data_IF_556291165870
#
_entry.id   IF_556291165870
#
_cell.length_a   1.000
_cell.length_b   1.000
_cell.length_c   1.000
_cell.angle_alpha   90.00
_cell.angle_beta   90.00
_cell.angle_gamma   90.00
#
_symmetry.space_group_name_H-M   'P 1'
#
loop_
_entity.id
_entity.type
_entity.pdbx_description
1 polymer ?
#
# COMPACT_ATOMS: atom_id res chain seq x y z
N UNK A 1 8.07 2.07 7.59
CA UNK A 1 6.90 1.47 8.22
C UNK A 1 6.31 1.37 9.41
N UNK A 2 5.43 2.20 9.55
CA UNK A 2 4.77 1.71 10.91
C UNK A 2 3.82 0.49 10.61
N UNK A 3 3.99 -0.52 10.05
CA UNK A 3 3.27 -2.01 9.66
C UNK A 3 4.25 -3.01 10.55
N UNK A 4 5.35 -2.97 10.39
CA UNK A 4 6.13 -3.59 11.41
C UNK A 4 6.48 -5.21 11.69
N UNK A 5 6.50 -5.39 10.07
CA UNK A 5 6.76 -6.80 10.02
C UNK A 5 8.27 -7.29 10.64
N UNK A 6 8.21 -8.64 11.55
CA UNK A 6 9.46 -8.78 11.77
C UNK A 6 10.67 -9.38 11.14
N UNK A 7 10.33 -9.67 9.85
CA UNK A 7 11.32 -10.00 8.70
C UNK A 7 11.56 -8.84 8.10
N UNK A 8 11.28 -7.56 8.02
CA UNK A 8 11.32 -7.02 7.13
C UNK A 8 12.38 -5.84 7.13
N UNK A 9 13.74 -6.46 6.29
CA UNK A 9 15.11 -5.31 6.13
C UNK A 9 14.95 -3.63 6.11
N UNK A 10 13.74 -3.32 5.61
CA UNK A 10 13.81 -1.84 5.44
C UNK A 10 13.12 -1.58 6.46
N UNK A 11 12.18 -2.37 7.42
CA UNK A 11 11.94 -1.55 8.96
C UNK A 11 13.67 -1.68 9.99
N UNK A 12 14.10 -2.81 9.70
CA UNK A 12 15.80 -2.45 10.36
C UNK A 12 16.32 -1.24 10.00
N UNK A 13 16.46 -0.73 8.10
CA UNK A 13 17.56 -0.01 7.65
C UNK A 13 16.71 1.03 8.08
N UNK A 14 15.52 1.52 7.92
CA UNK A 14 14.77 2.98 7.63
C UNK A 14 13.91 3.47 8.78
N UNK A 15 13.40 2.25 9.51
CA UNK A 15 12.95 2.55 10.71
C UNK A 15 10.92 2.45 10.58
N UNK A 16 10.81 3.07 11.34
CA UNK A 16 8.81 2.73 11.39
C UNK A 16 8.47 4.42 11.30
N UNK A 17 9.05 5.22 11.06
CA UNK A 17 8.79 6.70 10.33
C UNK A 17 8.18 6.39 9.15
N UNK A 18 7.28 7.28 9.38
CA UNK A 18 6.87 7.69 7.36
C UNK A 18 7.96 9.17 7.23
N UNK A 19 8.05 9.16 6.26
CA UNK A 19 8.44 10.37 5.55
C UNK A 19 8.30 10.21 3.90
N UNK A 20 7.69 11.63 3.38
CA UNK A 20 7.20 11.62 2.28
C UNK A 20 8.13 12.89 1.73
N UNK A 21 8.01 12.89 0.26
CA UNK A 21 8.49 14.14 -0.33
C UNK A 21 6.60 15.01 -0.39
N UNK A 22 6.67 16.25 -0.76
CA UNK A 22 5.46 17.12 -0.61
C UNK A 22 4.92 16.49 -2.11
N UNK A 23 3.28 16.77 -2.11
CA UNK A 23 2.73 16.51 -3.16
C UNK A 23 3.11 17.65 -4.61
N UNK A 24 3.75 18.42 -4.76
CA UNK A 24 3.94 19.48 -5.31
C UNK A 24 5.57 19.33 -6.05
N UNK A 25 6.21 18.24 -5.22
CA UNK A 25 7.95 18.22 -5.21
C UNK A 25 7.75 16.68 -6.35
N UNK A 26 6.61 16.26 -6.33
CA UNK A 26 5.99 14.85 -7.18
C UNK A 26 5.21 14.85 -8.12
N UNK A 27 4.53 16.27 -8.17
CA UNK A 27 4.26 17.08 -9.56
C UNK A 27 5.21 17.42 -10.35
N UNK A 28 5.79 17.82 -10.15
CA UNK A 28 6.77 18.71 -10.75
C UNK A 28 7.88 17.43 -11.48
N UNK A 29 8.15 16.97 -10.57
CA UNK A 29 8.77 15.72 -11.19
C UNK A 29 8.53 15.11 -12.65
N UNK A 30 7.48 14.54 -12.04
CA UNK A 30 5.95 13.54 -13.03
C UNK A 30 6.29 14.87 -14.63
N UNK A 31 5.73 16.26 -13.92
CA UNK A 31 6.13 17.26 -15.19
C UNK A 31 7.42 17.02 -15.97
N UNK A 32 8.32 17.27 -15.37
CA UNK A 32 9.74 16.85 -16.14
C UNK A 32 9.74 15.45 -16.93
N UNK A 33 9.11 15.12 -16.60
CA UNK A 33 9.41 13.18 -17.02
C UNK A 33 8.68 13.75 -18.60
N UNK A 34 7.20 14.23 -18.55
CA UNK A 34 6.30 14.11 -19.98
C UNK A 34 7.49 14.78 -21.03
N UNK A 35 8.27 15.88 -20.40
CA UNK A 35 9.30 16.35 -21.39
C UNK A 35 10.49 15.79 -21.88
N UNK A 36 10.51 14.14 -21.58
CA UNK A 36 12.06 13.72 -21.92
C UNK A 36 11.64 13.32 -23.37
N UNK A 37 12.80 12.89 -23.41
CA UNK A 37 13.21 12.10 -24.72
C UNK A 37 12.13 10.68 -24.95
N UNK A 38 11.43 10.60 -25.57
CA UNK A 38 10.73 9.11 -25.56
C UNK A 38 9.49 8.58 -24.66
N UNK A 39 9.18 9.72 -23.52
CA UNK A 39 7.82 9.59 -22.96
C UNK A 39 7.35 9.08 -23.61
N UNK A 40 6.38 7.88 -23.18
CA UNK A 40 4.93 7.74 -24.01
C UNK A 40 3.71 7.86 -23.29
N UNK A 41 3.33 8.39 -21.89
CA UNK A 41 2.62 8.71 -21.30
C UNK A 41 1.93 8.16 -20.34
N UNK A 42 3.57 7.22 -19.86
CA UNK A 42 3.11 6.36 -18.97
C UNK A 42 3.95 6.23 -17.93
N UNK A 43 3.36 7.15 -16.76
CA UNK A 43 4.23 6.70 -15.74
C UNK A 43 3.61 5.53 -14.93
N UNK A 44 4.99 4.87 -14.69
CA UNK A 44 4.69 3.31 -14.44
C UNK A 44 4.42 2.93 -13.19
N UNK A 45 4.95 3.62 -12.22
CA UNK A 45 5.00 3.57 -10.79
C UNK A 45 4.64 4.93 -9.78
N UNK A 46 3.80 4.85 -8.78
CA UNK A 46 4.35 6.13 -8.00
C UNK A 46 3.71 5.64 -6.53
N UNK A 47 5.22 5.54 -6.26
CA UNK A 47 5.02 4.77 -4.51
C UNK A 47 5.92 4.21 -4.52
N UNK A 48 6.58 3.58 -3.31
CA UNK A 48 7.71 2.34 -2.72
C UNK A 48 6.57 1.24 -2.42
N UNK A 49 7.87 0.35 -1.38
CA UNK A 49 7.06 -0.69 -0.85
C UNK A 49 6.22 -0.73 -0.51
N UNK A 50 5.45 0.37 0.21
CA UNK A 50 4.14 0.15 0.71
C UNK A 50 3.34 1.99 0.02
N UNK A 51 2.95 2.14 -1.49
CA UNK A 51 2.56 2.94 -2.06
C UNK A 51 1.57 4.22 -0.81
N UNK A 52 1.03 3.09 -0.47
CA UNK A 52 -0.07 3.90 0.50
C UNK A 52 0.06 4.53 1.73
N UNK A 53 1.25 4.29 2.43
CA UNK A 53 2.01 4.62 3.36
C UNK A 53 2.74 6.34 3.21
N UNK A 54 1.80 7.21 3.07
CA UNK A 54 2.25 8.62 2.84
C UNK A 54 2.44 9.69 3.69
N UNK A 55 1.64 9.25 4.70
CA UNK A 55 1.39 10.46 6.34
C UNK A 55 1.51 9.78 7.03
N UNK A 56 2.13 9.95 8.61
CA UNK A 56 2.00 9.49 9.76
C UNK A 56 0.36 9.11 10.23
N UNK A 57 -0.18 8.24 10.54
CA UNK A 57 -1.54 7.92 10.75
C UNK A 57 -2.00 8.26 12.23
N UNK A 58 -1.49 8.80 12.87
CA UNK A 58 -1.76 9.13 14.52
C UNK A 58 -0.97 10.29 15.03
N UNK A 59 -1.24 10.74 16.71
CA UNK A 59 -1.04 11.79 17.02
C UNK A 59 0.91 11.34 16.98
N UNK A 60 0.46 10.38 17.95
CA UNK A 60 2.22 9.55 18.24
C UNK A 60 2.93 9.94 17.20
N UNK A 61 2.58 9.49 16.44
CA UNK A 61 3.57 9.36 14.85
C UNK A 61 3.53 11.00 14.54
N UNK A 62 2.74 11.27 14.53
CA UNK A 62 3.06 12.66 14.37
C UNK A 62 4.15 13.42 14.96
N UNK A 63 4.34 13.29 16.46
CA UNK A 63 4.97 14.10 17.43
C UNK A 63 6.44 13.02 17.28
N UNK A 64 6.56 11.70 17.53
CA UNK A 64 7.66 11.30 17.92
C UNK A 64 7.84 10.12 16.97
N UNK A 65 6.96 10.27 15.80
CA UNK A 65 7.79 9.20 14.29
C UNK A 65 7.09 8.16 14.57
N UNK A 66 7.20 7.29 15.62
CA UNK A 66 6.42 6.20 16.11
C UNK A 66 6.13 6.07 17.13
N UNK A 67 5.17 4.64 17.77
CA UNK A 67 5.08 4.60 19.54
C UNK A 67 6.79 3.89 20.31
N UNK A 68 6.72 4.48 21.51
CA UNK A 68 7.25 3.51 22.52
C UNK A 68 7.61 2.31 22.95
N UNK A 69 8.41 1.28 22.57
CA UNK A 69 8.05 0.10 23.54
C UNK A 69 7.55 -0.66 22.22
N UNK A 70 7.56 -0.19 20.54
CA UNK A 70 7.68 -1.50 19.74
C UNK A 70 6.52 -1.62 18.87
N UNK A 71 5.51 -0.99 19.88
CA UNK A 71 4.00 -1.37 19.53
C UNK A 71 3.81 -1.67 17.83
N UNK A 72 3.21 -2.42 17.33
CA UNK A 72 3.27 -2.45 16.15
C UNK A 72 1.16 -1.78 15.63
N UNK A 73 1.15 -1.62 14.86
CA UNK A 73 0.12 -0.57 14.34
C UNK A 73 -0.69 -1.27 13.48
N UNK A 74 -0.46 -2.35 12.77
CA UNK A 74 -1.26 -2.92 11.92
C UNK A 74 -2.19 -4.08 12.52
N UNK A 75 -0.85 -5.37 12.94
CA UNK A 75 -0.91 -6.33 13.54
C UNK A 75 -0.64 -6.55 15.53
N UNK A 76 -1.03 -7.72 15.60
CA UNK A 76 -2.11 -8.77 15.48
C UNK A 76 -3.22 -8.34 14.90
N UNK A 77 -3.47 -6.85 15.98
CA UNK A 77 -5.05 -5.72 15.84
C UNK A 77 -4.47 -4.58 15.58
N UNK A 78 -5.45 -4.34 15.17
CA UNK A 78 -4.84 -2.68 14.58
C UNK A 78 -5.02 -2.04 15.92
N UNK A 79 -4.51 -1.38 16.04
CA UNK A 79 -4.54 0.10 17.35
C UNK A 79 -5.53 0.98 17.21
N UNK A 80 -6.02 0.90 17.49
CA UNK A 80 -7.22 2.15 17.96
C UNK A 80 -7.32 3.35 17.70
N UNK A 81 -6.05 4.16 17.81
CA UNK A 81 -5.49 5.30 17.65
C UNK A 81 -5.15 5.74 15.93
N UNK A 82 -5.31 4.66 15.28
CA UNK A 82 -4.92 4.82 13.57
C UNK A 82 -5.99 5.60 13.20
N UNK A 83 -5.74 6.35 12.11
CA UNK A 83 -6.63 7.60 11.59
C UNK A 83 -5.82 6.86 10.20
N UNK A 84 -6.54 6.08 9.17
CA UNK A 84 -6.85 6.01 7.99
C UNK A 84 -7.11 7.13 6.67
N UNK A 85 -6.61 7.23 6.32
CA UNK A 85 -6.81 8.29 5.24
C UNK A 85 -5.91 8.41 3.68
N UNK A 86 -6.58 8.01 3.12
CA UNK A 86 -5.85 8.42 1.77
C UNK A 86 -6.29 9.49 0.53
N UNK A 87 -6.87 10.58 1.17
CA UNK A 87 -7.16 11.83 0.33
C UNK A 87 -5.82 12.57 -0.03
N UNK A 88 -4.94 12.65 0.28
CA UNK A 88 -3.60 12.91 -0.02
C UNK A 88 -3.01 12.53 -0.86
N UNK A 89 -3.01 11.16 -0.73
CA UNK A 89 -2.14 10.05 -1.76
C UNK A 89 -2.91 9.85 -3.04
N UNK A 90 -4.56 9.69 -2.95
CA UNK A 90 -5.58 10.09 -4.03
C UNK A 90 -5.48 11.20 -4.50
N UNK A 91 -5.17 12.85 -4.25
CA UNK A 91 -5.22 14.11 -4.64
C UNK A 91 -3.97 13.89 -5.82
N UNK A 92 -2.71 13.28 -5.38
CA UNK A 92 -1.41 13.12 -5.80
C UNK A 92 -1.76 12.10 -7.53
N UNK A 93 -2.20 11.46 -6.85
CA UNK A 93 -2.82 10.72 -8.07
C UNK A 93 -3.45 11.22 -9.71
N UNK A 94 -4.54 12.15 -8.94
CA UNK A 94 -5.16 12.87 -9.83
C UNK A 94 -4.46 13.81 -10.69
N UNK A 95 -3.86 14.82 -10.08
CA UNK A 95 -2.89 15.34 -10.38
C UNK A 95 -2.10 14.92 -11.22
N UNK A 96 -1.78 13.95 -10.88
CA UNK A 96 -0.48 12.93 -12.37
C UNK A 96 -1.25 12.73 -13.67
N UNK A 97 -2.75 12.53 -13.06
CA UNK A 97 -3.20 11.92 -14.57
C UNK A 97 -3.96 13.02 -14.98
N UNK A 98 -3.98 14.13 -14.36
CA UNK A 98 -4.23 15.42 -15.10
C UNK A 98 -3.24 16.47 -16.15
N UNK A 99 -1.84 15.90 -15.95
CA UNK A 99 -0.59 16.49 -16.64
C UNK A 99 -0.72 16.10 -18.12
N UNK A 100 -0.50 17.14 -18.91
CA UNK A 100 -0.82 17.29 -20.68
C UNK A 100 0.54 16.21 -21.24
N UNK A 101 -0.03 14.78 -21.59
CA UNK A 101 0.68 14.01 -22.42
C UNK A 101 1.31 12.64 -21.28
N UNK A 102 0.26 12.84 -20.29
CA UNK A 102 0.26 11.76 -18.98
C UNK A 102 -1.42 10.60 -20.28
N UNK A 103 -0.91 9.72 -20.16
CA UNK A 103 -2.27 8.44 -20.71
C UNK A 103 -2.58 7.80 -19.64
N UNK A 104 -1.52 7.92 -18.64
CA UNK A 104 -1.88 6.49 -17.15
C UNK A 104 -0.59 6.93 -16.37
N UNK A 105 -1.32 6.56 -15.36
CA UNK A 105 -0.60 6.92 -14.14
C UNK A 105 -0.50 5.22 -13.20
N UNK A 106 0.38 4.01 -12.57
CA UNK A 106 0.19 3.51 -12.77
C UNK A 106 0.46 3.09 -11.11
N UNK A 107 0.47 1.96 -10.43
CA UNK A 107 0.68 1.52 -9.07
C UNK A 107 1.31 0.35 -8.77
N UNK A 108 2.47 -0.14 -8.89
CA UNK A 108 3.10 -1.21 -8.84
C UNK A 108 3.81 -1.90 -7.81
N UNK A 109 4.39 -1.21 -6.85
CA UNK A 109 5.56 -1.34 -5.95
C UNK A 109 4.65 -1.88 -4.69
N UNK A 110 3.35 -2.15 -5.13
CA UNK A 110 2.56 -2.70 -4.12
C UNK A 110 1.34 -1.67 -2.50
N UNK A 111 0.53 -2.21 -2.23
CA UNK A 111 -0.68 -1.30 -1.63
C UNK A 111 -0.78 -2.70 -0.07
N UNK A 112 -0.48 -1.84 0.87
CA UNK A 112 -0.85 -2.28 2.18
C UNK A 112 -2.31 -2.04 2.47
N UNK A 113 -2.56 -3.59 2.15
CA UNK A 113 -4.06 -3.91 2.03
C UNK A 113 -4.83 -3.74 2.82
N UNK A 114 -4.58 -4.38 4.32
CA UNK A 114 -4.58 -4.01 5.64
C UNK A 114 -4.89 -2.88 5.90
N UNK A 115 -4.28 -1.76 5.89
CA UNK A 115 -4.32 -0.40 5.97
C UNK A 115 -5.53 0.20 4.78
N UNK A 116 -5.60 0.08 3.72
CA UNK A 116 -6.37 0.41 3.13
C UNK A 116 -7.96 -0.25 3.16
N UNK A 117 -8.59 -1.19 3.42
CA UNK A 117 -9.73 -1.88 3.48
C UNK A 117 -10.12 -1.27 5.11
N UNK A 118 -9.32 -0.07 6.02
CA UNK A 118 -9.87 0.43 6.72
C UNK A 118 -9.87 1.94 6.53
N UNK A 119 -9.74 1.92 5.30
CA UNK A 119 -10.06 3.32 5.21
C UNK A 119 -12.13 3.43 5.24
N UNK A 120 -12.57 4.67 5.48
CA UNK A 120 -13.82 4.86 5.74
C UNK A 120 -14.61 5.38 4.20
N UNK A 121 -13.54 5.90 3.59
CA UNK A 121 -14.05 6.56 2.31
C UNK A 121 -13.25 5.89 1.38
N UNK A 122 -14.55 4.95 0.47
CA UNK A 122 -13.29 4.19 0.09
C UNK A 122 -12.85 4.80 -1.65
N UNK A 123 -12.85 6.16 -1.95
CA UNK A 123 -12.75 6.95 -2.77
C UNK A 123 -11.32 6.42 -3.43
N UNK A 124 -10.57 6.15 -2.72
CA UNK A 124 -8.83 5.66 -3.24
C UNK A 124 -8.92 4.28 -3.96
N UNK A 125 -9.79 3.42 -3.00
CA UNK A 125 -10.01 2.09 -3.16
C UNK A 125 -10.76 1.95 -4.76
N UNK A 126 -11.78 2.51 -5.11
CA UNK A 126 -12.59 2.65 -6.51
C UNK A 126 -11.62 3.30 -7.38
N UNK A 127 -11.10 4.03 -7.12
CA UNK A 127 -9.79 5.14 -8.11
C UNK A 127 -8.58 4.21 -8.30
N UNK A 128 -8.04 3.35 -7.31
CA UNK A 128 -7.11 2.53 -7.48
C UNK A 128 -7.21 1.67 -8.41
N UNK A 129 -8.44 0.98 -8.57
CA UNK A 129 -8.72 -0.12 -9.49
C UNK A 129 -9.63 0.22 -10.91
N UNK A 130 -10.12 1.69 -10.85
CA UNK A 130 -10.30 2.72 -11.76
C UNK A 130 -9.28 2.80 -12.79
N UNK A 131 -8.42 2.83 -12.38
CA UNK A 131 -7.17 3.72 -13.11
C UNK A 131 -5.95 3.76 -13.29
N UNK A 132 -5.48 2.74 -11.27
CA UNK A 132 -3.99 2.71 -11.11
C UNK A 132 -3.55 1.58 -11.26
N UNK A 133 -4.41 0.61 -12.07
CA UNK A 133 -4.06 -1.30 -11.40
C UNK A 133 -4.01 -1.34 -13.28
N UNK A 134 -2.70 -1.81 -13.69
CA UNK A 134 -2.67 -2.01 -15.38
C UNK A 134 -3.35 -3.68 -15.39
N UNK A 135 -3.82 -4.55 -14.70
CA UNK A 135 -4.35 -5.65 -15.19
C UNK A 135 -3.49 -6.66 -13.94
N UNK A 136 -3.09 -5.98 -12.84
CA UNK A 136 -2.16 -6.91 -11.84
C UNK A 136 -1.65 -6.36 -10.90
N UNK A 137 -2.29 -6.35 -9.84
CA UNK A 137 -2.17 -5.54 -8.60
C UNK A 137 -1.38 -6.25 -6.92
N UNK A 138 -0.64 -6.05 -7.34
CA UNK A 138 0.61 -6.69 -5.92
C UNK A 138 0.57 -6.60 -4.92
N UNK A 139 0.34 -7.35 -3.95
CA UNK A 139 -0.16 -7.44 -2.77
C UNK A 139 0.31 -8.66 -1.53
N UNK A 140 0.87 -8.60 -0.30
CA UNK A 140 1.68 -9.42 0.12
C UNK A 140 0.82 -10.07 1.45
N UNK A 141 0.28 -10.84 1.23
CA UNK A 141 -0.45 -11.80 2.47
C UNK A 141 0.83 -12.57 3.33
N UNK A 142 1.73 -12.85 2.82
CA UNK A 142 3.41 -13.77 2.80
C UNK A 142 3.13 -14.80 3.46
N UNK A 143 2.08 -15.23 4.22
CA UNK A 143 1.60 -16.52 4.62
C UNK A 143 0.32 -16.36 4.75
N UNK A 144 -0.54 -17.84 5.20
CA UNK A 144 -1.66 -18.08 5.61
C UNK A 144 -2.03 -18.95 6.67
N UNK A 145 -0.61 -19.49 7.06
CA UNK A 145 -1.33 -20.08 8.50
C UNK A 145 -0.81 -19.18 9.33
N UNK A 146 -2.17 -19.12 10.51
CA UNK A 146 -2.06 -18.12 11.74
C UNK A 146 -0.54 -18.29 12.38
N UNK A 147 -0.55 -19.30 13.01
CA UNK A 147 1.13 -19.22 13.74
C UNK A 147 2.04 -18.69 13.01
N UNK A 148 2.45 -18.74 11.96
CA UNK A 148 3.59 -18.03 11.14
C UNK A 148 3.13 -16.45 10.60
N UNK A 149 2.02 -16.16 10.33
CA UNK A 149 1.54 -14.73 10.19
C UNK A 149 1.28 -14.00 11.51
N UNK A 150 1.52 -15.50 12.79
CA UNK A 150 1.81 -14.53 14.06
C UNK A 150 3.27 -13.91 14.51
N UNK A 151 4.23 -14.86 13.91
CA UNK A 151 5.66 -14.79 14.01
C UNK A 151 6.20 -13.37 12.75
N UNK A 152 5.49 -13.58 12.15
CA UNK A 152 6.02 -12.72 11.20
C UNK A 152 5.33 -11.09 11.66
N UNK A 153 4.60 -10.87 12.42
CA UNK A 153 3.70 -9.71 13.01
C UNK A 153 2.92 -9.63 11.83
N UNK A 154 2.10 -9.93 10.69
CA UNK A 154 1.33 -10.18 9.97
C UNK A 154 -0.22 -10.09 10.53
N UNK A 155 -1.14 -9.08 10.31
CA UNK A 155 -2.62 -9.31 9.90
C UNK A 155 -3.21 -10.92 10.03
N UNK A 156 -3.80 -11.37 10.68
CA UNK A 156 -4.99 -12.21 10.25
C UNK A 156 -5.26 -12.55 8.91
N UNK A 157 -4.93 -14.09 8.34
CA UNK A 157 -5.50 -14.16 6.53
C UNK A 157 -6.73 -13.05 6.41
N UNK A 158 -7.90 -13.34 7.23
CA UNK A 158 -9.11 -13.29 7.14
C UNK A 158 -9.39 -11.37 6.38
N UNK A 159 -7.78 -10.59 6.72
CA UNK A 159 -8.16 -9.38 6.29
C UNK A 159 -7.90 -9.50 5.28
N UNK A 160 -7.07 -10.16 4.44
CA UNK A 160 -6.52 -10.53 3.39
C UNK A 160 -7.72 -11.01 2.33
N UNK A 161 -8.52 -11.98 2.71
CA UNK A 161 -9.49 -12.58 2.25
C UNK A 161 -10.95 -11.24 2.13
N UNK A 162 -11.22 -10.51 3.05
CA UNK A 162 -11.54 -9.83 3.01
C UNK A 162 -11.20 -8.55 1.79
N UNK A 163 -10.54 -7.69 2.02
CA UNK A 163 -9.23 -7.47 0.92
C UNK A 163 -9.98 -7.40 -0.37
N UNK A 164 -9.40 -8.95 -0.66
CA UNK A 164 -9.44 -9.47 -2.01
C UNK A 164 -11.16 -9.94 -2.91
N UNK A 165 -11.46 -10.25 -1.52
CA UNK A 165 -13.29 -9.91 -2.21
C UNK A 165 -13.83 -8.57 -2.35
N UNK A 166 -13.77 -7.69 -1.51
CA UNK A 166 -13.68 -6.33 -2.08
C UNK A 166 -12.93 -5.75 -3.49
N UNK A 167 -11.58 -6.13 -3.88
CA UNK A 167 -10.80 -5.83 -4.37
C UNK A 167 -11.63 -6.36 -6.32
N UNK A 168 -12.52 -7.90 -6.09
CA UNK A 168 -12.79 -8.14 -7.10
C UNK A 168 -14.16 -7.58 -7.23
N UNK A 169 -15.15 -7.39 -5.95
CA UNK A 169 -16.33 -6.38 -6.17
C UNK A 169 -16.14 -5.35 -7.31
N UNK A 170 -15.16 -4.62 -6.81
CA UNK A 170 -15.13 -3.16 -7.60
C UNK A 170 -14.15 -3.36 -8.72
N UNK A 171 -13.46 -4.81 -9.00
CA UNK A 171 -13.06 -4.65 -10.55
C UNK A 171 -14.30 -5.20 -11.52
N UNK A 172 -14.77 -5.76 -11.03
CA UNK A 172 -16.36 -6.21 -11.43
C UNK A 172 -17.30 -4.86 -11.71
N UNK A 173 -17.54 -3.75 -10.97
CA UNK A 173 -18.30 -3.31 -10.62
C UNK A 173 -17.90 -1.61 -12.21
N UNK A 174 -15.69 -1.48 -11.92
CA UNK A 174 -15.77 -1.13 -12.72
C UNK A 174 -15.25 -1.59 -14.12
N UNK A 175 -16.21 -2.87 -14.63
CA UNK A 175 -16.03 -3.90 -16.32
C UNK A 175 -14.59 -4.31 -16.32
N UNK A 176 -13.64 -4.35 -15.43
CA UNK A 176 -12.42 -5.15 -15.85
C UNK A 176 -11.72 -6.08 -15.55
N UNK A 177 -10.64 -6.38 -16.30
CA UNK A 177 -10.14 -7.86 -16.08
C UNK A 177 -9.00 -7.65 -15.34
N UNK A 178 -8.76 -7.95 -13.86
CA UNK A 178 -7.90 -7.29 -13.07
C UNK A 178 -7.22 -8.74 -12.13
N UNK A 179 -6.11 -9.07 -11.36
CA UNK A 179 -5.90 -10.14 -10.77
C UNK A 179 -5.30 -9.39 -9.90
N UNK A 180 -5.00 -9.73 -8.62
CA UNK A 180 -4.42 -9.73 -7.74
C UNK A 180 -3.21 -11.23 -7.82
N UNK A 181 -1.86 -10.45 -7.07
CA UNK A 181 -0.86 -11.28 -7.30
C UNK A 181 0.02 -11.30 -6.01
N UNK A 182 -0.59 -12.50 -4.91
CA UNK A 182 0.11 -12.46 -3.59
C UNK A 182 1.33 -13.34 -3.92
N UNK A 183 1.87 -11.96 -2.95
CA UNK A 183 3.35 -11.86 -2.39
C UNK A 183 2.92 -13.07 -1.34
N UNK A 184 3.85 -14.34 -1.44
CA UNK A 184 4.25 -15.28 -0.38
C UNK A 184 5.52 -15.70 -0.30
N UNK A 185 5.88 -16.12 1.20
CA UNK A 185 7.32 -16.71 1.76
C UNK A 185 7.09 -17.90 2.64
N UNK A 186 7.87 -19.01 2.19
CA UNK A 186 8.02 -19.92 2.23
C UNK A 186 9.31 -19.93 3.35
N UNK A 187 9.04 -21.56 4.29
CA UNK A 187 9.95 -21.79 5.11
C UNK A 187 10.54 -20.70 6.47
N UNK A 188 9.46 -19.81 6.63
CA UNK A 188 9.49 -18.68 7.95
C UNK A 188 9.48 -19.95 8.76
N UNK A 189 10.37 -19.08 10.14
CA UNK A 189 10.24 -19.41 11.56
C UNK A 189 8.47 -19.84 11.70
N UNK A 190 8.09 -21.13 12.56
CA UNK A 190 6.67 -20.91 12.61
C UNK A 190 5.80 -21.65 11.22
N UNK A 191 6.84 -21.79 10.53
CA UNK A 191 5.85 -23.25 9.27
C UNK A 191 6.49 -24.30 9.72
N UNK A 192 5.75 -25.08 8.82
CA UNK A 192 5.68 -26.83 8.59
C UNK A 192 5.31 -26.95 7.24
N UNK A 193 5.48 -28.16 6.78
CA UNK A 193 5.60 -28.80 5.55
C UNK A 193 3.96 -28.88 5.16
N UNK A 194 2.49 -28.69 6.20
CA UNK A 194 1.51 -28.89 5.96
C UNK A 194 0.95 -27.64 5.85
N UNK A 195 2.18 -26.25 5.82
CA UNK A 195 1.10 -24.92 4.85
C UNK A 195 1.46 -24.79 4.15
#
# INVERSE_FOLDING_TARGET
CFGGFNFCAIQLHQGRRVTSRSADSVVREAEAMTHAPGFKGYIHDVGGPTANFRLPSCKEQMKNGMCAGGKHCLAPQPCGKIIVDHREYLGILRRLRALPGVKKVFIRSGIRYDYLIRDKDESFFKELVEHHVSGQLKVAPEHCAPDTLRYMGNPPIEVYNKFSKRFYELTKQAGKKQYLVPYLMSSHPGSTLRD
#
